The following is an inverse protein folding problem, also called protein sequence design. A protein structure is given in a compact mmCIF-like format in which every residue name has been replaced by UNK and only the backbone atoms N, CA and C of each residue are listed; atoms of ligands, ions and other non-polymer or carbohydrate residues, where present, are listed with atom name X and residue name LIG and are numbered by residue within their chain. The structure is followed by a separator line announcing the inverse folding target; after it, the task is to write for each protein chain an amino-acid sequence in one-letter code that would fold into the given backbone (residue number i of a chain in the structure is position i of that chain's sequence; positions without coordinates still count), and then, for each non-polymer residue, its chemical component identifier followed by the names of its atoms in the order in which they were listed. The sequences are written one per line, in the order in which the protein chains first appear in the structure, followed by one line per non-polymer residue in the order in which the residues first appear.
data_IF_440384443371
#
_entry.id   IF_440384443371
#
_cell.length_a   1.000
_cell.length_b   1.000
_cell.length_c   1.000
_cell.angle_alpha   90.00
_cell.angle_beta   90.00
_cell.angle_gamma   90.00
#
_symmetry.space_group_name_H-M   'P 1'
#
loop_
_entity.id
_entity.type
_entity.pdbx_description
1 polymer ?
#
# COMPACT_ATOMS: atom_id res chain seq x y z
N UNK A 1 -25.11 12.27 -19.09
CA UNK A 1 -24.13 12.51 -17.47
C UNK A 1 -23.56 11.42 -17.38
N UNK A 2 -22.69 10.67 -17.09
CA UNK A 2 -22.26 9.49 -16.38
C UNK A 2 -22.22 9.69 -14.87
N UNK A 3 -22.42 9.12 -14.21
CA UNK A 3 -22.72 8.84 -13.03
C UNK A 3 -21.63 8.61 -12.36
N UNK A 4 -20.46 9.02 -11.40
CA UNK A 4 -18.94 8.67 -11.60
C UNK A 4 -19.89 7.67 -10.03
N UNK A 5 -19.08 6.28 -10.44
CA UNK A 5 -19.32 5.38 -8.95
C UNK A 5 -17.70 6.24 -8.00
N UNK A 6 -18.57 6.78 -6.78
CA UNK A 6 -17.35 6.59 -5.71
C UNK A 6 -16.51 5.59 -5.05
N UNK A 7 -15.77 4.80 -6.04
CA UNK A 7 -15.38 3.69 -5.30
C UNK A 7 -14.55 4.74 -4.24
N UNK A 8 -14.72 4.49 -3.04
CA UNK A 8 -13.69 5.16 -2.14
C UNK A 8 -13.50 3.62 -1.10
N UNK A 9 -12.54 3.63 -0.71
CA UNK A 9 -11.32 2.55 0.35
C UNK A 9 -12.81 2.03 1.37
N UNK A 10 -13.36 3.22 2.18
CA UNK A 10 -14.59 3.42 3.20
C UNK A 10 -15.85 2.43 2.86
N UNK A 11 -15.88 2.58 1.35
CA UNK A 11 -17.48 1.68 1.25
C UNK A 11 -16.99 0.46 0.28
N UNK A 12 -15.81 -0.31 0.03
CA UNK A 12 -15.94 -1.56 -0.21
C UNK A 12 -15.20 -2.38 0.88
N UNK A 13 -15.87 -3.77 0.65
CA UNK A 13 -15.94 -4.93 1.33
C UNK A 13 -13.90 -4.83 1.28
N UNK A 14 -13.24 -5.18 2.38
CA UNK A 14 -11.97 -6.00 2.19
C UNK A 14 -11.62 -7.06 1.41
N UNK A 15 -11.02 -7.26 0.76
CA UNK A 15 -10.53 -8.18 -0.34
C UNK A 15 -8.78 -9.12 -0.29
N UNK A 16 -8.82 -9.93 -0.71
CA UNK A 16 -7.44 -10.67 -0.45
C UNK A 16 -6.63 -10.07 -1.63
N UNK A 17 -7.39 -9.40 -2.68
CA UNK A 17 -6.65 -9.04 -3.79
C UNK A 17 -6.29 -7.59 -3.50
N UNK A 18 -6.33 -6.74 -2.67
CA UNK A 18 -6.24 -5.52 -1.41
C UNK A 18 -4.98 -5.74 -0.90
N UNK A 19 -4.53 -6.98 -0.71
CA UNK A 19 -2.64 -7.00 -0.24
C UNK A 19 -1.78 -6.74 -1.36
N UNK A 20 -2.15 -6.46 -2.29
CA UNK A 20 -1.12 -6.28 -3.21
C UNK A 20 -0.34 -4.49 -3.06
N UNK A 21 -1.47 -4.21 -1.95
CA UNK A 21 -0.98 -2.44 -1.78
C UNK A 21 -0.03 -2.40 -1.08
N UNK A 22 0.54 -3.87 -0.33
CA UNK A 22 1.24 -4.05 0.52
C UNK A 22 2.90 -4.07 -0.29
N UNK A 23 2.39 -5.37 -1.27
CA UNK A 23 3.51 -5.42 -1.92
C UNK A 23 3.99 -4.27 -3.33
N UNK A 24 3.19 -3.24 -3.12
CA UNK A 24 3.34 -2.22 -4.08
C UNK A 24 4.53 -1.22 -3.46
N UNK A 25 4.05 -1.46 -2.04
CA UNK A 25 5.97 -0.42 -0.86
C UNK A 25 6.53 -1.81 -0.64
N UNK A 26 7.24 -1.61 0.39
CA UNK A 26 7.75 -2.64 1.19
C UNK A 26 7.37 -3.69 1.34
N UNK A 27 6.30 -3.81 1.51
CA UNK A 27 6.22 -5.72 2.04
C UNK A 27 6.64 -7.02 0.93
N UNK A 28 6.79 -7.52 1.59
CA UNK A 28 7.31 -9.09 1.12
C UNK A 28 6.54 -10.16 1.24
N UNK A 29 6.03 -10.76 0.15
CA UNK A 29 5.91 -12.12 0.31
C UNK A 29 6.51 -13.36 0.26
N UNK A 30 6.25 -14.20 1.06
CA UNK A 30 7.33 -15.57 1.28
C UNK A 30 6.53 -16.63 1.32
N UNK A 31 6.50 -17.84 0.70
CA UNK A 31 6.01 -18.93 -0.01
C UNK A 31 6.42 -19.88 0.85
N UNK A 32 5.69 -20.92 1.47
CA UNK A 32 6.27 -21.93 2.12
C UNK A 32 5.19 -22.75 1.73
N UNK A 33 5.52 -24.23 3.22
CA UNK A 33 4.80 -25.18 2.75
C UNK A 33 3.41 -25.45 2.95
N UNK A 34 2.99 -24.22 4.23
CA UNK A 34 1.56 -24.10 4.88
C UNK A 34 1.27 -22.75 3.88
N UNK A 35 1.63 -22.19 3.07
CA UNK A 35 1.08 -21.31 2.04
C UNK A 35 2.19 -20.25 1.99
N UNK A 36 1.30 -19.12 1.15
CA UNK A 36 1.72 -17.74 1.45
C UNK A 36 1.61 -16.98 2.69
N UNK A 37 3.07 -16.18 3.46
CA UNK A 37 3.10 -15.01 4.19
C UNK A 37 3.37 -14.13 3.56
N UNK A 38 2.38 -12.49 3.97
CA UNK A 38 3.00 -11.93 3.63
C UNK A 38 2.99 -10.52 4.29
N UNK A 39 4.59 -9.65 4.70
CA UNK A 39 5.01 -8.78 5.84
C UNK A 39 5.01 -7.83 5.51
N UNK A 40 5.55 -6.41 6.22
CA UNK A 40 5.33 -5.02 5.92
C UNK A 40 6.19 -4.65 7.26
N UNK A 41 7.11 -4.11 7.19
CA UNK A 41 8.25 -3.40 8.12
C UNK A 41 7.08 -1.82 8.08
N UNK A 42 6.87 -1.51 9.14
CA UNK A 42 6.47 -0.15 9.34
C UNK A 42 7.01 0.69 10.57
N UNK A 43 6.75 2.11 10.06
CA UNK A 43 7.81 3.12 11.14
C UNK A 43 6.93 3.11 12.43
N UNK A 44 5.38 2.71 12.42
CA UNK A 44 5.12 3.54 13.63
C UNK A 44 3.64 2.29 14.06
N UNK A 45 3.66 2.21 15.41
CA UNK A 45 2.52 1.25 15.97
C UNK A 45 1.08 1.13 15.22
N UNK A 46 0.41 2.81 15.08
CA UNK A 46 -0.79 2.29 14.14
C UNK A 46 -1.17 2.10 12.79
N UNK A 47 0.20 2.04 12.38
CA UNK A 47 0.14 1.70 10.71
C UNK A 47 0.25 -0.06 10.85
N UNK A 48 0.93 -0.73 11.85
CA UNK A 48 0.82 -2.16 11.89
C UNK A 48 -0.89 -2.55 12.42
N UNK A 49 -1.14 -1.84 13.39
CA UNK A 49 -2.63 -2.04 14.02
C UNK A 49 -3.69 -1.98 12.87
N UNK A 50 -3.72 -1.44 12.25
CA UNK A 50 -3.95 -0.48 10.85
C UNK A 50 -4.14 -1.68 9.83
N UNK A 51 -2.88 -2.21 9.85
CA UNK A 51 -3.04 -3.28 8.40
C UNK A 51 -3.30 -4.30 9.06
N UNK A 52 -3.15 -4.98 10.31
CA UNK A 52 -3.52 -5.87 10.87
C UNK A 52 -5.06 -5.88 10.98
N UNK A 53 -5.69 -4.86 11.02
CA UNK A 53 -7.65 -5.39 11.13
C UNK A 53 -8.04 -5.32 10.15
N UNK A 54 -6.97 -4.44 8.69
CA UNK A 54 -7.48 -4.20 7.33
C UNK A 54 -7.32 -5.99 6.86
N UNK A 55 -6.40 -6.45 7.14
CA UNK A 55 -6.04 -7.90 6.85
C UNK A 55 -7.33 -8.99 6.97
N UNK A 56 -7.25 -8.52 8.77
CA UNK A 56 -8.64 -9.10 9.43
C UNK A 56 -9.40 -9.44 9.39
N UNK A 57 -10.33 -7.85 8.61
CA UNK A 57 -11.54 -8.00 7.98
C UNK A 57 -11.36 -8.95 6.69
N UNK A 58 -10.66 -8.72 5.97
CA UNK A 58 -10.76 -9.58 4.20
C UNK A 58 -10.13 -11.18 4.42
N UNK A 59 -10.31 -11.41 6.09
CA UNK A 59 -10.71 -12.66 6.55
C UNK A 59 -9.54 -13.56 6.68
N UNK A 60 -7.98 -12.42 6.86
CA UNK A 60 -7.15 -13.36 6.99
C UNK A 60 -6.31 -13.84 8.46
N UNK A 61 -5.50 -14.19 8.76
CA UNK A 61 -5.22 -14.36 10.16
C UNK A 61 -3.49 -13.50 9.94
N UNK A 62 -3.81 -12.34 10.78
CA UNK A 62 -2.80 -11.62 10.82
C UNK A 62 -1.99 -10.99 12.12
N UNK A 63 -1.09 -11.10 12.24
CA UNK A 63 -0.31 -9.93 13.67
C UNK A 63 0.37 -9.01 13.54
N UNK A 64 0.56 -8.31 14.77
CA UNK A 64 1.87 -7.25 14.91
C UNK A 64 2.99 -8.00 15.81
N UNK A 65 4.31 -8.41 15.39
CA UNK A 65 5.38 -8.49 15.88
C UNK A 65 6.80 -7.75 15.70
N UNK A 66 7.50 -7.96 16.75
CA UNK A 66 8.75 -7.13 16.67
C UNK A 66 9.53 -7.93 15.73
N UNK A 67 10.82 -7.76 14.40
CA UNK A 67 12.13 -8.60 14.01
C UNK A 67 12.97 -8.53 15.00
N UNK A 68 13.58 -9.41 14.70
CA UNK A 68 14.87 -9.96 15.14
C UNK A 68 15.51 -8.59 15.55
N UNK A 69 15.63 -7.74 13.94
CA UNK A 69 16.52 -6.58 13.91
C UNK A 69 15.41 -5.02 14.44
N UNK A 70 14.65 -5.60 15.67
CA UNK A 70 14.07 -5.09 16.64
C UNK A 70 12.69 -4.09 15.51
N UNK A 71 12.53 -4.34 14.23
CA UNK A 71 11.47 -3.55 13.24
C UNK A 71 9.80 -4.25 13.75
N UNK A 72 8.84 -2.97 13.67
CA UNK A 72 7.94 -3.52 13.78
C UNK A 72 7.42 -3.75 12.32
N UNK A 73 6.48 -4.93 12.72
CA UNK A 73 6.09 -5.79 11.52
C UNK A 73 4.60 -5.89 11.56
N UNK A 74 3.48 -5.86 10.59
CA UNK A 74 2.36 -6.59 10.31
C UNK A 74 2.39 -7.61 9.23
N UNK A 75 1.94 -8.53 9.52
CA UNK A 75 2.28 -10.39 8.82
C UNK A 75 1.02 -10.62 8.63
N UNK A 76 0.81 -11.45 7.64
CA UNK A 76 -0.32 -12.65 8.04
C UNK A 76 0.33 -13.79 8.16
N UNK A 77 -0.19 -14.53 8.85
CA UNK A 77 0.23 -16.37 9.44
C UNK A 77 -0.20 -16.74 7.90
N UNK A 78 1.17 -17.98 7.23
CA UNK A 78 1.35 -18.51 5.93
C UNK A 78 -0.06 -19.19 5.66
N UNK A 79 -0.92 -18.43 4.63
CA UNK A 79 -1.88 -19.18 3.78
C UNK A 79 -1.90 -19.92 2.64
N UNK A 80 -2.38 -20.09 2.19
CA UNK A 80 -2.62 -20.93 0.86
C UNK A 80 -3.72 -19.92 -0.46
N UNK A 81 -4.74 -19.53 0.73
CA UNK A 81 -5.25 -18.54 0.07
C UNK A 81 -4.38 -16.78 -0.89
N UNK A 82 -3.10 -16.75 -0.04
CA UNK A 82 -2.35 -16.11 -0.80
C UNK A 82 -1.30 -16.25 -1.88
N UNK A 83 -1.32 -17.58 -2.46
CA UNK A 83 -0.47 -18.35 -2.85
C UNK A 83 -0.51 -17.59 -4.44
N UNK A 84 -1.62 -17.44 -4.97
CA UNK A 84 -1.64 -16.96 -6.32
C UNK A 84 -1.50 -15.51 -6.35
N UNK A 85 -1.65 -14.48 -5.09
CA UNK A 85 -0.98 -13.16 -5.26
C UNK A 85 0.14 -13.10 -4.92
N UNK A 86 0.80 -14.27 -4.13
CA UNK A 86 2.79 -14.02 -3.85
C UNK A 86 3.06 -14.33 -5.53
N UNK A 87 2.67 -15.44 -6.27
CA UNK A 87 2.93 -15.82 -7.63
C UNK A 87 3.03 -14.91 -8.35
N UNK A 88 1.57 -14.14 -8.38
CA UNK A 88 1.86 -12.62 -9.50
C UNK A 88 2.33 -11.42 -9.20
N UNK A 89 2.79 -11.53 -7.89
CA UNK A 89 4.07 -10.27 -7.56
C UNK A 89 5.28 -11.39 -7.38
N UNK A 90 5.71 -12.42 -7.90
CA UNK A 90 7.25 -12.94 -7.83
C UNK A 90 7.61 -13.55 -8.99
N UNK A 91 8.82 -12.99 -9.44
CA UNK A 91 9.44 -14.23 -10.25
C UNK A 91 10.43 -14.71 -9.68
N UNK A 92 10.78 -15.87 -9.27
CA UNK A 92 11.85 -16.09 -8.21
C UNK A 92 11.80 -15.46 -7.39
N UNK A 93 13.24 -15.26 -6.68
CA UNK A 93 13.22 -14.42 -5.68
C UNK A 93 12.85 -12.52 -5.63
N UNK A 94 12.86 -12.22 -7.06
CA UNK A 94 12.75 -11.16 -7.33
C UNK A 94 10.90 -10.35 -7.30
N UNK A 95 10.66 -9.60 -6.60
CA UNK A 95 9.63 -9.13 -6.65
C UNK A 95 9.06 -7.99 -8.17
N UNK A 96 8.00 -8.16 -8.39
CA UNK A 96 7.52 -7.86 -9.94
C UNK A 96 6.15 -7.15 -9.45
N UNK A 97 5.76 -6.45 -10.75
CA UNK A 97 4.41 -6.14 -10.32
C UNK A 97 3.56 -6.60 -11.77
N UNK A 98 2.50 -7.34 -11.40
CA UNK A 98 1.39 -7.99 -12.68
C UNK A 98 1.14 -7.28 -13.83
N UNK A 99 1.69 -7.54 -15.03
CA UNK A 99 1.35 -7.10 -16.65
C UNK A 99 -0.37 -6.25 -15.85
N UNK A 100 -0.39 -4.93 -16.52
CA UNK A 100 -1.42 -4.25 -16.38
C UNK A 100 -2.22 -4.33 -15.08
N UNK A 101 -1.75 -4.38 -14.03
CA UNK A 101 -2.28 -3.89 -12.59
C UNK A 101 -2.69 -2.77 -12.50
N UNK A 102 -4.16 -2.36 -12.03
CA UNK A 102 -4.71 -1.04 -11.68
C UNK A 102 -5.35 -1.77 -9.92
N UNK A 103 -4.37 -0.86 -8.97
CA UNK A 103 -4.54 -1.00 -7.95
C UNK A 103 -6.61 -0.69 -7.24
N UNK A 104 -6.72 -1.38 -6.61
CA UNK A 104 -8.41 -1.41 -6.05
C UNK A 104 -8.26 -0.08 -5.03
N UNK A 105 -8.98 0.61 -4.69
CA UNK A 105 -9.44 1.94 -3.10
C UNK A 105 -8.60 1.49 -2.46
N UNK A 106 -9.13 0.19 -1.70
CA UNK A 106 -8.72 -0.60 -0.79
C UNK A 106 -7.00 -1.11 -0.59
N UNK A 107 -6.25 -1.39 -1.74
CA UNK A 107 -4.92 -1.44 -2.25
C UNK A 107 -4.62 -0.35 -1.58
N UNK A 108 -4.79 1.08 -2.62
CA UNK A 108 -3.93 2.29 -2.47
C UNK A 108 -4.01 2.73 -0.73
N UNK A 109 -4.91 2.23 -0.08
CA UNK A 109 -4.87 2.61 1.29
C UNK A 109 -4.03 1.97 2.23
N UNK A 110 -4.39 0.53 1.84
CA UNK A 110 -2.74 -0.20 2.46
C UNK A 110 -1.50 -0.02 2.52
N UNK A 111 -1.15 0.47 1.13
CA UNK A 111 0.01 1.49 0.74
C UNK A 111 0.20 2.68 1.42
N UNK A 112 -1.57 3.60 1.41
CA UNK A 112 -0.46 4.58 1.96
C UNK A 112 -0.23 4.38 3.32
N UNK A 113 -1.17 3.15 4.38
CA UNK A 113 -0.88 2.82 5.40
C UNK A 113 0.55 2.41 6.03
N UNK A 114 0.83 1.44 4.60
CA UNK A 114 2.42 1.30 5.01
C UNK A 114 3.63 2.13 5.05
N UNK A 115 3.50 3.24 4.31
CA UNK A 115 4.77 4.06 4.30
C UNK A 115 4.98 5.42 3.73
N UNK A 116 2.93 5.77 2.97
CA UNK A 116 2.56 6.48 3.11
C UNK A 116 2.88 8.07 3.72
N UNK A 117 3.48 9.43 3.38
CA UNK A 117 3.35 10.47 3.82
C UNK A 117 3.19 12.11 3.55
N UNK A 118 3.20 12.32 4.60
CA UNK A 118 2.43 13.86 3.93
C UNK A 118 3.32 14.66 4.21
N UNK A 119 4.17 15.75 3.24
CA UNK A 119 5.28 16.35 3.39
C UNK A 119 5.04 17.79 2.95
N UNK A 120 4.70 19.42 3.19
CA UNK A 120 5.08 20.65 2.46
C UNK A 120 4.33 20.24 1.31
N UNK A 121 2.88 19.94 1.41
CA UNK A 121 2.01 19.97 0.26
C UNK A 121 1.90 18.74 -0.76
N UNK A 122 2.56 17.86 -0.86
CA UNK A 122 3.19 16.52 -1.60
C UNK A 122 2.88 15.40 -0.62
N UNK A 123 2.51 14.62 -1.25
CA UNK A 123 2.19 13.03 -0.40
C UNK A 123 3.26 12.41 -0.98
N UNK A 124 4.00 11.37 -0.40
CA UNK A 124 5.06 10.44 -0.40
C UNK A 124 4.32 9.04 -0.73
N UNK A 125 4.18 8.45 -1.51
CA UNK A 125 4.15 6.74 -1.05
C UNK A 125 5.69 5.82 -1.56
N UNK A 126 5.37 5.20 -0.55
CA UNK A 126 6.99 4.70 -0.57
C UNK A 126 7.16 3.56 -1.61
N UNK A 127 8.21 3.58 -2.02
CA UNK A 127 8.52 2.29 -2.98
C UNK A 127 9.80 1.01 -2.18
N UNK A 128 9.47 0.11 -2.76
CA UNK A 128 10.70 -0.68 -2.33
C UNK A 128 12.27 -0.38 -3.07
N UNK A 129 13.02 -0.11 -1.93
CA UNK A 129 14.51 0.28 -2.64
C UNK A 129 15.30 -1.11 -2.76
N UNK A 130 14.36 -2.21 -2.84
CA UNK A 130 15.20 -3.77 -3.05
C UNK A 130 14.42 -3.79 -4.18
N UNK A 131 14.04 -3.73 -5.09
CA UNK A 131 13.18 -3.26 -6.32
C UNK A 131 12.77 -2.40 -7.16
N UNK A 132 13.68 -1.62 -7.95
CA UNK A 132 13.43 -0.26 -8.41
C UNK A 132 12.94 -0.85 -9.80
N UNK A 133 13.48 -2.08 -10.31
CA UNK A 133 12.21 -2.53 -11.68
C UNK A 133 11.04 -2.59 -11.67
N UNK A 134 10.18 -2.45 -10.55
CA UNK A 134 9.25 -1.82 -10.13
C UNK A 134 8.60 -0.25 -10.21
N UNK A 135 9.74 0.68 -9.74
CA UNK A 135 8.90 1.62 -9.82
C UNK A 135 8.32 2.41 -11.00
N UNK A 136 8.72 2.62 -11.85
CA UNK A 136 7.74 2.97 -13.20
C UNK A 136 6.49 2.06 -13.72
N UNK A 137 6.17 0.79 -13.08
CA UNK A 137 5.38 0.31 -13.49
C UNK A 137 4.10 0.93 -12.32
N UNK A 138 4.23 0.73 -11.33
CA UNK A 138 3.95 0.83 -9.68
C UNK A 138 3.29 2.92 -10.02
N UNK A 139 3.91 3.44 -10.97
CA UNK A 139 3.71 4.81 -11.05
C UNK A 139 2.81 4.83 -11.92
N UNK A 140 3.06 4.31 -13.36
CA UNK A 140 1.84 3.61 -14.31
C UNK A 140 0.65 2.87 -13.53
N UNK A 141 0.32 2.27 -12.55
CA UNK A 141 -0.81 1.51 -12.02
C UNK A 141 -1.38 2.89 -11.12
N UNK A 142 -0.81 3.93 -10.53
CA UNK A 142 -1.76 4.92 -9.85
C UNK A 142 -2.07 5.58 -11.25
N UNK A 143 -1.40 6.04 -12.33
CA UNK A 143 -1.90 6.74 -13.71
C UNK A 143 -3.34 6.14 -13.88
N UNK A 144 -3.18 5.00 -14.31
CA UNK A 144 -4.74 4.83 -15.00
C UNK A 144 -5.70 5.16 -13.79
N UNK A 145 -5.43 4.64 -12.83
CA UNK A 145 -6.68 5.63 -11.34
C UNK A 145 -6.68 7.24 -11.33
N UNK A 146 -6.17 7.87 -12.00
CA UNK A 146 -6.17 9.17 -12.38
C UNK A 146 -5.20 10.28 -11.45
N UNK A 147 -4.10 9.24 -10.90
CA UNK A 147 -3.18 10.07 -9.82
C UNK A 147 -1.58 9.58 -10.21
N UNK A 148 -1.32 11.00 -11.34
CA UNK A 148 -0.10 10.73 -11.74
C UNK A 148 1.10 11.43 -10.72
N UNK A 149 1.72 10.70 -10.39
CA UNK A 149 2.63 10.75 -9.75
C UNK A 149 4.00 11.08 -10.16
N UNK A 150 5.27 11.16 -9.73
CA UNK A 150 6.83 12.07 -9.90
C UNK A 150 7.21 10.68 -9.23
N UNK A 151 8.45 10.27 -10.13
CA UNK A 151 9.17 9.27 -8.49
C UNK A 151 10.39 10.17 -8.20
N UNK A 152 10.62 9.86 -6.94
CA UNK A 152 11.44 10.71 -6.57
C UNK A 152 12.54 9.37 -5.65
N UNK A 153 13.68 10.21 -5.09
CA UNK A 153 14.57 9.33 -4.79
C UNK A 153 14.73 7.85 -4.70
N UNK A 154 14.65 7.84 -6.47
CA UNK A 154 15.14 6.19 -7.24
C UNK A 154 16.48 5.89 -7.05
N UNK A 155 17.33 6.61 -6.31
CA UNK A 155 18.65 6.35 -6.73
C UNK A 155 19.44 5.92 -4.49
N UNK A 156 17.76 6.46 -3.91
CA UNK A 156 18.24 6.75 -2.68
C UNK A 156 17.71 5.58 -1.69
N UNK A 157 17.91 5.32 -0.28
CA UNK A 157 17.33 4.29 0.39
C UNK A 157 15.41 4.64 0.76
N UNK A 158 15.13 5.97 0.14
CA UNK A 158 13.92 6.01 0.23
C UNK A 158 13.17 6.23 -0.78
N UNK A 159 13.12 5.83 -2.13
CA UNK A 159 12.59 5.85 -3.24
C UNK A 159 10.79 5.86 -2.78
N UNK A 160 10.08 7.01 -4.02
CA UNK A 160 8.63 6.78 -3.37
C UNK A 160 8.24 7.56 -4.62
N UNK A 161 7.00 7.65 -4.81
CA UNK A 161 5.91 8.07 -5.91
C UNK A 161 5.25 9.31 -5.40
N UNK A 162 5.66 10.63 -5.59
CA UNK A 162 5.75 11.73 -5.08
C UNK A 162 3.91 12.60 -5.83
N UNK A 163 3.07 12.69 -4.81
CA UNK A 163 1.55 13.31 -5.52
C UNK A 163 1.87 14.55 -5.71
N UNK A 164 1.64 15.16 -6.48
CA UNK A 164 1.35 17.13 -6.15
C UNK A 164 0.37 17.55 -6.82
N UNK A 165 0.04 18.47 -6.45
CA UNK A 165 -1.32 19.39 -7.22
C UNK A 165 -2.68 19.28 -6.37
N UNK A 166 -3.73 19.84 -6.57
CA UNK A 166 -4.64 19.80 -5.78
C UNK A 166 -5.83 18.52 -6.10
N UNK A 167 -5.81 18.55 -7.78
CA UNK A 167 -6.67 17.45 -8.49
C UNK A 167 -6.38 16.32 -8.16
N UNK A 168 -4.95 16.48 -7.79
CA UNK A 168 -4.53 14.55 -7.52
C UNK A 168 -4.56 14.03 -6.41
N UNK A 169 -4.17 14.95 -5.26
CA UNK A 169 -4.26 15.05 -4.10
C UNK A 169 -5.26 14.51 -3.66
N UNK A 170 -6.34 15.69 -4.02
CA UNK A 170 -7.84 15.10 -3.80
C UNK A 170 -8.27 13.56 -4.40
N UNK A 171 -8.06 13.44 -5.25
CA UNK A 171 -8.16 11.96 -6.04
C UNK A 171 -7.46 11.07 -4.99
N UNK A 172 -6.67 11.39 -4.75
CA UNK A 172 -6.02 9.95 -3.70
C UNK A 172 -6.59 9.94 -2.24
N UNK A 173 -6.81 11.19 -1.87
CA UNK A 173 -7.92 11.32 -0.43
C UNK A 173 -9.28 11.00 -0.48
N UNK A 174 -9.88 11.29 -1.75
CA UNK A 174 -11.62 10.39 -2.54
C UNK A 174 -11.26 8.79 -2.57
N UNK A 175 -10.28 7.98 -2.85
CA UNK A 175 -9.49 7.05 -2.97
C UNK A 175 -9.27 5.80 -1.52
N UNK A 176 -8.16 6.85 -0.82
CA UNK A 176 -7.84 5.94 0.58
C UNK A 176 -9.33 6.18 1.61
N UNK A 177 -10.13 7.27 1.16
CA UNK A 177 -11.00 7.08 2.28
C UNK A 177 -10.48 8.06 3.45
N UNK A 178 -11.20 8.38 4.70
CA UNK A 178 -10.87 9.00 5.81
C UNK A 178 -9.82 8.54 6.68
N UNK A 179 -8.87 9.18 7.68
CA UNK A 179 -8.24 8.75 8.58
C UNK A 179 -8.58 7.74 9.24
N UNK A 180 -7.77 6.69 9.74
CA UNK A 180 -7.89 6.03 10.80
C UNK A 180 -8.16 6.50 12.11
N UNK A 181 -9.28 6.18 12.78
CA UNK A 181 -9.51 7.21 13.96
C UNK A 181 -8.37 7.09 15.30
N UNK A 182 -7.20 6.72 14.85
CA UNK A 182 -5.94 6.09 15.68
C UNK A 182 -5.08 7.70 16.01
N UNK A 183 -4.73 8.19 17.06
CA UNK A 183 -4.06 9.30 17.44
C UNK A 183 -2.76 9.13 16.49
N UNK A 184 -2.85 10.15 15.73
CA UNK A 184 -1.29 11.06 15.26
C UNK A 184 -1.13 10.65 13.39
N UNK A 185 -2.27 9.81 13.41
CA UNK A 185 -2.64 9.64 11.78
C UNK A 185 -3.00 10.93 10.90
N UNK A 186 -3.32 11.67 11.42
CA UNK A 186 -3.57 12.76 10.35
C UNK A 186 -2.68 14.02 9.66
N UNK A 187 -1.13 13.80 10.66
CA UNK A 187 -0.32 14.52 9.90
C UNK A 187 0.46 13.60 8.96
N UNK A 188 0.22 12.20 8.67
CA UNK A 188 0.49 11.09 7.57
C UNK A 188 -0.30 11.00 6.62
N UNK A 189 -1.39 11.36 6.55
CA UNK A 189 -2.63 10.87 5.87
C UNK A 189 -2.67 11.94 4.47
N UNK A 190 -3.35 11.55 3.64
CA UNK A 190 -3.76 12.52 2.41
C UNK A 190 -4.81 13.66 2.67
N UNK A 191 -4.02 15.10 2.44
CA UNK A 191 -4.71 16.12 2.74
C UNK A 191 -6.10 16.05 2.07
N UNK A 192 -7.63 16.02 2.73
CA UNK A 192 -8.58 16.50 2.17
C UNK A 192 -8.84 17.60 0.97
N UNK A 193 -8.12 18.59 1.83
CA UNK A 193 -8.24 19.88 1.05
C UNK A 193 -6.91 20.50 1.09
N UNK A 194 -5.88 21.38 -0.13
CA UNK A 194 -5.45 22.56 0.02
C UNK A 194 -6.17 23.44 0.38
N UNK A 195 -5.92 24.37 0.77
CA UNK A 195 -6.24 25.79 0.75
C UNK A 195 -5.41 26.66 0.11
#
# INVERSE_FOLDING_TARGET
MSQIALFSADTDEPRLVDVAGLLAGNGQSVHTALGTRVSVVVADRWRADEIVAELTAAGLEAETVISEEGSLVARTLPTPRLTALHRSWSRGAVKTVPPGWVPTARAVRLWVVAGGHSEGGRYLLNLDPHAPDTHPRLATSLMRIGIAPIIVGARGLTPALCVTGKRRLTRLHETVGPAPKTVGVDADWPPEQLH
#
